data_IF_740032038935
#
_entry.id   IF_740032038935
#
_cell.length_a   1.000
_cell.length_b   1.000
_cell.length_c   1.000
_cell.angle_alpha   90.00
_cell.angle_beta   90.00
_cell.angle_gamma   90.00
#
_symmetry.space_group_name_H-M   'P 1'
#
loop_
_entity.id
_entity.type
_entity.pdbx_description
1 polymer ?
#
# COMPACT_ATOMS: atom_id res chain seq x y z
N UNK A 1 3.80 1.22 17.01
CA UNK A 1 2.92 0.46 17.95
C UNK A 1 1.80 0.00 17.73
N UNK A 2 0.56 0.81 17.62
CA UNK A 2 -0.59 0.14 17.38
C UNK A 2 -1.09 -1.64 16.74
N UNK A 3 -0.54 -1.37 15.60
CA UNK A 3 -0.57 -2.47 15.07
C UNK A 3 0.33 -3.96 14.83
N UNK A 4 1.62 -3.45 15.66
CA UNK A 4 2.52 -4.58 15.80
C UNK A 4 2.26 -5.42 16.22
N UNK A 5 1.32 -6.23 17.01
CA UNK A 5 0.76 -7.22 17.24
C UNK A 5 -0.77 -7.59 17.01
N UNK A 6 -0.52 -6.72 15.49
CA UNK A 6 -2.31 -7.30 14.93
C UNK A 6 -2.39 -8.61 14.40
N UNK A 7 -3.11 -9.64 15.05
CA UNK A 7 -3.38 -10.86 14.66
C UNK A 7 -4.40 -11.45 13.81
N UNK A 8 -5.56 -10.16 13.92
CA UNK A 8 -6.28 -10.28 12.84
C UNK A 8 -5.86 -10.63 11.44
N UNK A 9 -6.62 -11.51 10.28
CA UNK A 9 -6.07 -12.56 9.37
C UNK A 9 -6.38 -11.43 8.13
N UNK A 10 -7.37 -10.66 8.17
CA UNK A 10 -7.54 -9.51 7.38
C UNK A 10 -7.12 -7.97 7.27
N UNK A 11 -7.20 -7.74 8.70
CA UNK A 11 -6.14 -6.88 8.97
C UNK A 11 -4.92 -6.93 8.52
N UNK A 12 -4.17 -7.57 9.16
CA UNK A 12 -2.92 -8.18 8.59
C UNK A 12 -2.43 -8.38 6.98
N UNK A 13 -3.29 -8.49 6.16
CA UNK A 13 -3.53 -8.62 4.64
C UNK A 13 -3.78 -7.33 4.29
N UNK A 14 -4.56 -5.94 5.20
CA UNK A 14 -4.87 -5.61 4.45
C UNK A 14 -3.26 -4.19 4.89
N UNK A 15 -2.71 -4.63 5.80
CA UNK A 15 -1.72 -3.49 6.41
C UNK A 15 -0.60 -4.11 5.62
N UNK A 16 -0.18 -4.90 5.22
CA UNK A 16 0.89 -6.11 3.93
C UNK A 16 0.62 -5.01 3.09
N UNK A 17 -0.82 -4.99 2.03
CA UNK A 17 -1.07 -4.44 1.07
C UNK A 17 -0.82 -2.58 1.18
N UNK A 18 -1.58 -2.29 2.15
CA UNK A 18 -1.29 -0.74 1.95
C UNK A 18 0.38 -0.14 2.03
N UNK A 19 1.10 -1.62 2.47
CA UNK A 19 2.89 -1.25 2.65
C UNK A 19 3.16 -1.18 0.96
N UNK A 20 2.46 -2.36 0.43
CA UNK A 20 2.76 -2.62 -0.88
C UNK A 20 2.43 -1.25 -1.48
N UNK A 21 1.52 -0.55 -2.13
CA UNK A 21 0.81 0.60 -2.19
C UNK A 21 1.43 1.55 -2.13
N UNK A 22 1.89 2.09 -0.83
CA UNK A 22 3.29 3.00 -0.29
C UNK A 22 4.12 2.59 -0.81
N UNK A 23 5.50 1.64 -1.02
CA UNK A 23 5.99 0.92 -2.21
C UNK A 23 6.19 1.57 -2.98
N UNK A 24 4.83 1.34 -4.04
CA UNK A 24 4.54 1.15 -5.38
C UNK A 24 4.42 2.70 -5.90
N UNK A 25 3.85 3.61 -4.63
CA UNK A 25 3.55 4.98 -5.01
C UNK A 25 4.93 5.36 -4.87
N UNK A 26 5.84 5.39 -3.81
CA UNK A 26 7.47 5.63 -3.93
C UNK A 26 8.57 5.03 -4.59
N UNK A 27 8.27 4.77 -5.81
CA UNK A 27 8.92 4.46 -6.65
C UNK A 27 9.40 5.63 -7.66
N UNK A 28 10.71 5.40 -7.78
CA UNK A 28 11.82 6.70 -8.22
C UNK A 28 11.18 6.61 -10.00
N UNK A 29 11.06 5.35 -10.19
CA UNK A 29 11.07 5.66 -11.56
C UNK A 29 9.71 5.76 -12.59
N UNK A 30 8.84 6.32 -11.65
CA UNK A 30 7.86 7.25 -11.80
C UNK A 30 8.46 8.55 -11.95
N UNK A 31 8.80 9.53 -10.90
CA UNK A 31 9.56 10.81 -11.27
C UNK A 31 10.33 11.02 -12.61
N UNK A 32 11.23 9.88 -12.74
CA UNK A 32 12.67 9.90 -13.77
C UNK A 32 11.37 9.62 -15.10
N UNK A 33 10.36 8.19 -15.21
CA UNK A 33 10.03 8.60 -16.57
C UNK A 33 8.90 9.61 -17.03
N UNK A 34 8.36 10.74 -16.17
CA UNK A 34 7.89 11.96 -16.13
C UNK A 34 8.76 12.95 -16.41
N UNK A 35 9.87 12.77 -15.67
CA UNK A 35 11.42 13.88 -16.47
C UNK A 35 11.71 13.74 -18.01
N UNK A 36 11.57 12.79 -17.99
CA UNK A 36 12.15 12.14 -19.62
C UNK A 36 11.47 11.88 -20.55
N UNK A 37 10.12 12.68 -20.12
CA UNK A 37 8.48 12.65 -20.81
C UNK A 37 8.12 11.58 -22.04
N UNK A 38 8.80 10.15 -21.27
CA UNK A 38 9.00 8.96 -22.16
C UNK A 38 7.45 8.51 -21.83
N UNK A 39 6.68 8.18 -20.41
CA UNK A 39 5.81 8.05 -19.91
C UNK A 39 5.18 8.88 -18.91
N UNK A 40 4.73 10.19 -19.33
CA UNK A 40 4.38 10.98 -18.02
C UNK A 40 2.68 11.07 -17.88
N UNK A 41 1.80 11.17 -18.67
CA UNK A 41 0.60 10.75 -18.21
C UNK A 41 0.56 9.50 -17.47
N UNK A 42 0.79 7.96 -18.33
CA UNK A 42 0.94 7.00 -17.09
C UNK A 42 1.81 7.14 -16.00
N UNK A 43 2.97 7.72 -15.73
CA UNK A 43 3.45 7.83 -14.76
C UNK A 43 2.34 8.47 -13.23
N UNK A 44 2.05 9.66 -14.13
CA UNK A 44 1.13 10.41 -13.36
C UNK A 44 -0.01 9.85 -12.66
N UNK A 45 -0.58 9.11 -13.51
CA UNK A 45 -2.05 7.94 -13.12
C UNK A 45 -1.27 6.79 -12.41
N UNK A 46 -0.09 6.31 -12.36
CA UNK A 46 -0.15 5.43 -11.56
C UNK A 46 -0.01 5.82 -10.16
N UNK A 47 0.94 6.90 -9.83
CA UNK A 47 1.18 7.44 -8.53
C UNK A 47 -0.26 7.93 -7.90
N UNK A 48 -1.09 8.49 -8.79
CA UNK A 48 -2.56 8.62 -8.49
C UNK A 48 -3.30 7.66 -7.74
N UNK A 49 -2.76 6.67 -8.69
CA UNK A 49 -4.04 4.70 -8.46
C UNK A 49 -3.37 4.62 -7.15
N UNK A 50 -2.27 4.68 -7.00
CA UNK A 50 -1.95 3.92 -5.61
C UNK A 50 -2.04 5.01 -4.34
N UNK A 51 -1.96 6.15 -4.51
CA UNK A 51 -2.44 6.98 -3.40
C UNK A 51 -3.75 7.03 -3.18
N UNK A 52 -4.34 6.75 -4.28
CA UNK A 52 -5.89 6.91 -3.74
C UNK A 52 -5.84 4.90 -3.04
N UNK A 53 -5.39 3.68 -3.88
CA UNK A 53 -6.34 2.83 -3.40
C UNK A 53 -5.25 2.87 -1.82
N UNK A 54 -4.23 3.53 -1.26
CA UNK A 54 -3.42 3.21 -0.01
C UNK A 54 -4.50 4.52 0.35
N UNK A 55 -4.88 5.09 0.41
CA UNK A 55 -6.38 6.19 0.98
C UNK A 55 -7.27 5.67 1.55
N UNK A 56 -8.18 4.82 0.31
CA UNK A 56 -9.27 4.05 0.61
C UNK A 56 -9.01 2.98 1.62
N UNK A 57 -8.04 1.92 1.60
CA UNK A 57 -7.67 0.53 2.30
C UNK A 57 -7.40 1.48 3.55
N UNK A 58 -6.66 2.20 3.25
CA UNK A 58 -6.81 2.80 5.28
C UNK A 58 -7.71 3.16 5.82
N UNK A 59 -8.45 4.02 5.28
CA UNK A 59 -10.07 4.32 5.59
C UNK A 59 -10.46 2.99 6.20
N UNK A 60 -10.63 2.53 5.18
CA UNK A 60 -11.55 0.93 5.79
C UNK A 60 -10.84 0.02 7.19
N UNK A 61 -9.75 0.26 6.76
CA UNK A 61 -8.93 -0.33 8.23
C UNK A 61 -9.33 0.45 9.51
N UNK A 62 -9.30 1.57 8.93
CA UNK A 62 -9.64 2.65 10.70
C UNK A 62 -10.72 2.42 10.96
N UNK A 63 -12.05 1.84 10.30
CA UNK A 63 -13.36 1.93 10.30
C UNK A 63 -13.62 0.76 10.82
N UNK A 64 -12.78 -0.54 10.41
CA UNK A 64 -12.73 -1.71 10.98
C UNK A 64 -13.96 -2.80 10.14
N UNK A 65 -13.74 -2.39 8.52
CA UNK A 65 -14.95 -2.70 7.45
C UNK A 65 -13.91 -2.67 6.45
N UNK A 66 -13.12 -3.51 6.40
CA UNK A 66 -12.43 -4.01 5.03
C UNK A 66 -13.20 -4.61 4.22
N UNK A 67 -13.28 -3.90 3.11
CA UNK A 67 -14.02 -4.54 1.54
C UNK A 67 -13.10 -5.74 1.42
N UNK A 68 -13.34 -6.84 1.53
CA UNK A 68 -12.39 -8.03 1.38
C UNK A 68 -12.38 -8.33 -0.58
N UNK A 69 -12.97 -8.03 -1.06
CA UNK A 69 -13.58 -8.36 -2.45
C UNK A 69 -12.60 -7.09 -3.16
N UNK A 70 -12.61 -5.65 -2.75
CA UNK A 70 -11.75 -4.68 -2.85
C UNK A 70 -10.17 -5.11 -2.63
N UNK A 71 -9.93 -5.34 -1.42
CA UNK A 71 -8.04 -5.96 -0.99
C UNK A 71 -8.12 -6.69 -1.70
N UNK A 72 -8.71 -8.29 -2.27
CA UNK A 72 -8.20 -8.91 -3.47
C UNK A 72 -7.83 -8.83 -4.26
N UNK A 73 -8.90 -7.94 -4.59
CA UNK A 73 -8.74 -6.99 -6.42
C UNK A 73 -7.14 -6.25 -6.27
N UNK A 74 -6.87 -5.76 -5.01
CA UNK A 74 -5.62 -5.17 -5.11
C UNK A 74 -4.38 -6.15 -4.89
N UNK A 75 -4.49 -6.82 -4.20
CA UNK A 75 -3.25 -7.98 -3.58
C UNK A 75 -3.27 -8.96 -5.05
N UNK A 76 -4.26 -9.25 -5.66
CA UNK A 76 -4.26 -9.60 -7.35
C UNK A 76 -3.31 -8.38 -8.05
N UNK A 77 -3.61 -7.45 -8.07
CA UNK A 77 -3.14 -6.40 -9.51
C UNK A 77 -1.38 -6.09 -9.04
N UNK A 78 -1.29 -5.83 -7.55
CA UNK A 78 -0.16 -5.37 -7.19
C UNK A 78 0.44 -6.38 -6.20
N UNK A 79 0.64 -8.00 -6.76
CA UNK A 79 1.39 -8.51 -5.87
C UNK A 79 2.44 -8.85 -5.65
N UNK A 80 3.25 -7.60 -5.73
CA UNK A 80 5.25 -7.60 -5.45
C UNK A 80 5.22 -7.83 -4.07
N UNK A 81 6.12 -8.16 -3.35
CA UNK A 81 6.92 -8.85 -2.55
C UNK A 81 5.79 -9.58 -1.93
N UNK A 82 5.82 -11.00 -2.10
CA UNK A 82 4.84 -11.66 -0.93
C UNK A 82 4.85 -11.95 0.69
N UNK A 83 6.19 -11.97 0.41
CA UNK A 83 6.87 -12.00 1.83
C UNK A 83 6.95 -10.65 2.87
N UNK A 84 6.06 -9.44 2.27
CA UNK A 84 6.38 -8.04 2.65
C UNK A 84 5.56 -8.47 4.54
N UNK A 85 6.50 -8.02 5.21
CA UNK A 85 5.48 -7.64 6.51
C UNK A 85 5.78 -6.26 7.18
N UNK A 86 4.46 -5.59 7.21
CA UNK A 86 4.15 -4.29 7.54
C UNK A 86 5.06 -3.97 8.76
N UNK A 87 5.07 -4.67 9.35
CA UNK A 87 6.02 -4.43 10.61
C UNK A 87 7.46 -4.09 10.95
N UNK A 88 7.80 -3.74 9.57
CA UNK A 88 8.93 -3.16 8.97
C UNK A 88 8.86 -1.82 9.44
N UNK A 89 7.28 -1.23 9.29
CA UNK A 89 7.24 0.15 9.50
C UNK A 89 6.64 0.58 10.52
N UNK A 90 6.23 -0.78 11.53
CA UNK A 90 5.33 -0.51 12.88
C UNK A 90 6.64 -0.46 13.68
N UNK A 91 7.39 0.61 13.85
CA UNK A 91 8.85 1.08 14.84
C UNK A 91 8.10 0.94 16.24
N UNK A 92 8.35 -0.07 17.33
CA UNK A 92 8.43 -0.24 18.71
C UNK A 92 9.34 1.25 19.11
N UNK A 93 8.64 1.99 19.58
CA UNK A 93 8.93 3.03 20.50
C UNK A 93 9.36 2.25 21.53
N UNK A 94 10.35 2.41 21.85
CA UNK A 94 11.57 2.01 22.98
C UNK A 94 11.46 2.69 24.02
N UNK A 95 10.69 3.76 24.55
CA UNK A 95 9.95 4.86 25.38
C UNK A 95 8.88 3.92 26.46
#
# INVERSE_FOLDING_TARGET
DKYYNETDIIKERGLNQLTRELLLAQSSDWAFLMTTNTAKEYSAKRIRDHVYCFNKLLKELLSDSIDIMFLESLEHKNSIFNELDFRVYASRSLL
#
